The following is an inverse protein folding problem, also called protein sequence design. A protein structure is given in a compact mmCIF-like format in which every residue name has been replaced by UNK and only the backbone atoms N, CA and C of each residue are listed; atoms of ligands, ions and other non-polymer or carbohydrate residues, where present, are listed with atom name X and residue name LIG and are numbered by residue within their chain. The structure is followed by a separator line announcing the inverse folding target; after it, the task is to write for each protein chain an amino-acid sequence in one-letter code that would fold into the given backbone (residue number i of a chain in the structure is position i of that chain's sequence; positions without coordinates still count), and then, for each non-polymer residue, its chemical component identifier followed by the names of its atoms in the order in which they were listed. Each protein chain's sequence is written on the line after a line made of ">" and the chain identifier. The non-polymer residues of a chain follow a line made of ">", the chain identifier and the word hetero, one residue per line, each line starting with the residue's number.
data_IF_947685563001
#
_entry.id   IF_947685563001
#
_cell.length_a   1.000
_cell.length_b   1.000
_cell.length_c   1.000
_cell.angle_alpha   90.00
_cell.angle_beta   90.00
_cell.angle_gamma   90.00
#
_symmetry.space_group_name_H-M   'P 1'
#
loop_
_entity.id
_entity.type
_entity.pdbx_description
1 polymer ?
#
# COMPACT_ATOMS: atom_id res chain seq x y z
N UNK A 1 -21.89 14.99 25.71
CA UNK A 1 -22.56 14.14 26.40
C UNK A 1 -21.81 13.12 25.50
N UNK A 2 -20.82 12.44 26.45
CA UNK A 2 -19.66 11.38 25.87
C UNK A 2 -20.70 10.07 26.15
N UNK A 3 -21.55 9.70 24.91
CA UNK A 3 -21.71 8.14 24.91
C UNK A 3 -20.21 7.19 24.83
N UNK A 4 -20.32 6.38 25.60
CA UNK A 4 -18.98 5.82 26.35
C UNK A 4 -19.62 4.68 24.71
N UNK A 5 -19.18 4.22 23.41
CA UNK A 5 -18.95 3.61 22.31
C UNK A 5 -17.61 3.09 22.52
N UNK A 6 -18.28 1.42 22.78
CA UNK A 6 -17.23 0.65 22.92
C UNK A 6 -15.88 0.91 21.87
N UNK A 7 -15.01 0.58 22.27
CA UNK A 7 -13.90 1.14 21.50
C UNK A 7 -13.66 0.38 19.80
N UNK A 8 -13.57 1.39 18.64
CA UNK A 8 -13.51 0.28 17.82
C UNK A 8 -12.81 -0.64 17.30
N UNK A 9 -13.31 -1.90 17.10
CA UNK A 9 -12.43 -2.91 17.01
C UNK A 9 -11.97 -3.39 15.42
N UNK A 10 -10.29 -3.44 15.44
CA UNK A 10 -9.62 -2.98 14.66
C UNK A 10 -8.97 -4.46 13.71
N UNK A 11 -9.07 -5.28 12.91
CA UNK A 11 -8.56 -6.29 12.03
C UNK A 11 -7.15 -5.92 11.14
N UNK A 12 -6.15 -6.25 12.08
CA UNK A 12 -4.61 -5.98 11.09
C UNK A 12 -4.49 -7.18 10.57
N UNK A 13 -4.41 -6.80 8.97
CA UNK A 13 -4.20 -7.96 8.09
C UNK A 13 -2.54 -7.60 7.92
N UNK A 14 -1.47 -8.20 8.02
CA UNK A 14 0.08 -7.86 7.74
C UNK A 14 0.30 -7.07 9.21
N UNK A 15 -0.01 -7.44 10.70
CA UNK A 15 0.61 -6.80 12.25
C UNK A 15 2.13 -6.27 11.54
N UNK A 16 2.66 -7.56 11.74
CA UNK A 16 4.35 -7.87 11.69
C UNK A 16 5.02 -6.87 10.73
N UNK A 17 4.30 -6.19 9.83
CA UNK A 17 5.00 -5.82 8.82
C UNK A 17 4.82 -3.93 9.55
N UNK A 18 5.95 -3.20 8.68
CA UNK A 18 5.82 -1.49 9.19
C UNK A 18 4.94 -1.09 9.28
N UNK A 19 3.88 -0.62 8.44
CA UNK A 19 2.31 -0.30 8.97
C UNK A 19 1.71 -0.84 10.04
N UNK A 20 1.27 -2.43 10.04
CA UNK A 20 0.72 -3.19 11.23
C UNK A 20 1.89 -2.91 12.51
N UNK A 21 3.11 -2.77 12.69
CA UNK A 21 3.12 -2.23 13.81
C UNK A 21 3.08 -0.85 13.95
N UNK A 22 3.42 0.42 13.47
CA UNK A 22 2.63 1.43 13.83
C UNK A 22 1.25 1.68 13.67
N UNK A 23 0.42 1.11 12.91
CA UNK A 23 -1.04 0.97 13.78
C UNK A 23 -1.02 0.35 15.22
N UNK A 24 -0.25 -0.47 15.53
CA UNK A 24 -0.13 -1.02 17.00
C UNK A 24 -0.09 -0.14 17.90
N UNK A 25 1.30 0.55 17.56
CA UNK A 25 1.11 1.55 18.35
C UNK A 25 0.15 3.44 18.67
N UNK A 26 -0.24 3.11 17.53
CA UNK A 26 -1.54 3.86 17.44
C UNK A 26 -2.38 3.26 17.98
N UNK A 27 -3.01 2.09 17.90
CA UNK A 27 -3.87 1.71 19.29
C UNK A 27 -3.46 1.73 20.65
N UNK A 28 -2.05 1.48 20.99
CA UNK A 28 -1.64 1.76 22.63
C UNK A 28 -1.67 2.82 22.66
N UNK A 29 -1.60 4.18 21.79
CA UNK A 29 -1.39 5.25 22.25
C UNK A 29 -3.33 6.30 22.73
N UNK A 30 -4.12 4.99 22.11
CA UNK A 30 -5.43 5.69 21.89
C UNK A 30 -6.56 4.09 22.79
N UNK A 31 -6.35 3.25 23.68
CA UNK A 31 -6.65 2.44 23.88
C UNK A 31 -8.41 2.43 24.25
N UNK A 32 -8.91 3.58 24.43
CA UNK A 32 -10.09 4.28 24.76
C UNK A 32 -11.02 4.00 23.24
N UNK A 33 -10.35 4.38 22.25
CA UNK A 33 -11.00 4.56 20.78
C UNK A 33 -10.45 3.55 20.11
N UNK A 34 -10.22 2.52 20.28
CA UNK A 34 -9.55 1.32 19.30
C UNK A 34 -8.75 -0.04 19.87
N UNK A 35 -8.71 -0.99 19.26
CA UNK A 35 -8.92 -2.52 20.10
C UNK A 35 -8.53 -3.43 18.89
N UNK A 36 -7.41 -3.99 18.84
CA UNK A 36 -6.97 -4.94 18.16
C UNK A 36 -7.72 -6.12 18.73
N UNK A 37 -8.36 -6.62 17.44
CA UNK A 37 -8.94 -8.18 17.28
C UNK A 37 -8.72 -8.89 16.47
N UNK A 38 -8.05 -8.55 15.64
CA UNK A 38 -7.45 -9.51 14.38
C UNK A 38 -5.76 -9.15 14.71
N UNK A 39 -4.95 -9.82 14.16
CA UNK A 39 -3.61 -9.89 14.06
C UNK A 39 -3.63 -11.00 13.35
N UNK A 40 -2.32 -10.52 12.09
CA UNK A 40 -1.96 -11.21 11.52
C UNK A 40 -0.30 -11.15 10.76
N UNK A 41 -0.03 -12.39 10.70
CA UNK A 41 1.47 -12.26 9.76
C UNK A 41 1.71 -13.55 8.63
N UNK A 42 2.90 -13.40 7.94
CA UNK A 42 2.67 -14.47 7.01
C UNK A 42 4.21 -15.47 7.56
N UNK A 43 5.17 -14.48 8.11
CA UNK A 43 6.29 -15.75 8.39
C UNK A 43 7.31 -15.36 9.68
N UNK A 44 6.69 -14.13 10.24
CA UNK A 44 6.80 -13.83 12.09
C UNK A 44 6.26 -13.88 12.91
N UNK A 45 6.39 -15.11 13.48
CA UNK A 45 5.75 -15.98 14.43
C UNK A 45 6.22 -15.57 15.61
N UNK A 46 7.88 -14.82 15.51
CA UNK A 46 8.19 -14.27 17.21
C UNK A 46 7.27 -12.79 17.58
N UNK A 47 7.31 -12.06 15.90
CA UNK A 47 6.83 -10.91 16.79
C UNK A 47 5.51 -10.73 16.58
N UNK A 48 4.36 -12.08 15.79
CA UNK A 48 3.21 -12.23 15.63
C UNK A 48 2.72 -12.90 17.20
N UNK A 49 3.28 -13.03 18.36
CA UNK A 49 3.32 -13.76 19.59
C UNK A 49 3.62 -12.45 20.42
N UNK A 50 4.25 -11.84 20.08
CA UNK A 50 4.76 -10.58 20.95
C UNK A 50 3.34 -9.74 21.28
N UNK A 51 3.12 -9.44 19.82
CA UNK A 51 2.17 -8.70 19.78
C UNK A 51 1.07 -8.83 20.65
N UNK A 52 0.72 -11.00 20.16
CA UNK A 52 -0.75 -11.17 20.67
C UNK A 52 -1.12 -11.28 21.86
N UNK A 53 0.20 -11.50 22.88
CA UNK A 53 0.40 -11.25 24.11
C UNK A 53 0.33 -10.06 24.93
N UNK A 54 0.45 -9.01 24.24
CA UNK A 54 0.35 -7.40 24.21
C UNK A 54 -1.35 -6.95 23.88
N UNK A 55 -1.62 -6.93 23.19
CA UNK A 55 -2.73 -6.07 22.49
C UNK A 55 -4.13 -7.89 22.80
N UNK A 56 -3.92 -8.97 23.20
CA UNK A 56 -4.97 -9.40 23.36
C UNK A 56 -5.84 -9.62 22.43
N UNK A 57 -5.67 -9.88 21.26
CA UNK A 57 -6.87 -9.77 20.32
C UNK A 57 -7.56 -10.91 20.39
N UNK A 58 -8.59 -11.42 19.71
CA UNK A 58 -9.49 -12.68 19.79
C UNK A 58 -8.93 -13.50 18.75
N UNK A 59 -8.28 -13.06 17.61
CA UNK A 59 -8.06 -14.10 16.53
C UNK A 59 -6.29 -13.61 16.43
N UNK A 60 -5.70 -14.34 15.99
CA UNK A 60 -4.50 -14.61 15.22
C UNK A 60 -4.55 -15.82 14.29
N UNK A 61 -3.82 -15.19 13.13
CA UNK A 61 -3.55 -16.12 12.38
C UNK A 61 -1.60 -15.82 11.48
N UNK A 62 -1.82 -16.90 11.54
CA UNK A 62 0.02 -17.03 10.46
C UNK A 62 -0.11 -17.76 9.16
N UNK A 63 0.37 -16.76 8.75
CA UNK A 63 0.30 -17.80 6.88
C UNK A 63 0.92 -18.64 6.81
N UNK A 64 2.32 -19.05 6.94
CA UNK A 64 3.16 -20.08 7.14
C UNK A 64 2.57 -20.75 8.13
N UNK A 65 2.12 -22.07 7.59
CA UNK A 65 1.24 -23.24 8.30
C UNK A 65 2.42 -23.99 9.18
N UNK A 66 3.65 -23.91 8.35
CA UNK A 66 4.64 -24.34 9.41
C UNK A 66 5.05 -24.04 10.75
N UNK A 67 4.55 -23.00 11.05
CA UNK A 67 4.85 -22.04 12.05
C UNK A 67 3.28 -22.13 13.19
N UNK A 68 2.37 -23.03 12.64
CA UNK A 68 1.09 -22.91 13.15
C UNK A 68 1.28 -23.29 15.02
N UNK A 69 2.04 -24.73 14.87
CA UNK A 69 2.02 -25.51 16.32
C UNK A 69 2.73 -24.27 17.54
N UNK A 70 3.94 -23.87 16.99
CA UNK A 70 4.70 -22.66 18.01
C UNK A 70 4.04 -21.61 18.08
N UNK A 71 2.96 -21.17 17.29
CA UNK A 71 2.01 -20.04 17.75
C UNK A 71 1.05 -19.83 18.35
N UNK A 72 0.03 -21.27 18.45
CA UNK A 72 -1.00 -22.35 18.92
C UNK A 72 -0.46 -22.31 20.41
N UNK A 73 0.85 -22.95 20.60
CA UNK A 73 1.52 -23.65 21.66
C UNK A 73 1.62 -22.31 22.63
N UNK A 74 2.23 -21.38 22.14
CA UNK A 74 2.38 -19.87 22.80
C UNK A 74 1.80 -19.21 23.31
N UNK A 75 0.21 -19.17 22.86
CA UNK A 75 -0.87 -18.62 23.13
C UNK A 75 -2.33 -19.57 23.25
N UNK A 76 -1.91 -20.78 23.65
CA UNK A 76 -3.02 -21.89 24.33
C UNK A 76 -3.55 -20.68 25.59
N UNK A 77 -3.00 -20.64 26.09
CA UNK A 77 -3.52 -20.20 27.58
C UNK A 77 -4.12 -18.75 27.74
N UNK A 78 -4.12 -18.15 26.38
CA UNK A 78 -5.05 -17.00 26.52
C UNK A 78 -6.05 -16.64 26.38
N UNK A 79 -6.89 -17.68 25.21
CA UNK A 79 -7.63 -17.28 24.96
C UNK A 79 -8.35 -17.18 23.45
N UNK A 80 -6.51 -16.64 22.72
CA UNK A 80 -6.33 -16.70 21.43
C UNK A 80 -6.79 -17.24 20.79
N UNK A 81 -8.01 -17.17 19.77
CA UNK A 81 -7.81 -18.55 18.46
C UNK A 81 -6.64 -17.88 17.66
N UNK A 82 -6.40 -19.55 17.17
CA UNK A 82 -4.96 -19.48 16.10
C UNK A 82 -5.05 -20.36 14.83
N UNK A 83 -4.97 -19.63 14.15
CA UNK A 83 -5.42 -20.16 12.43
C UNK A 83 -3.60 -20.15 11.51
N UNK A 84 -4.14 -20.62 10.78
CA UNK A 84 -3.13 -20.71 9.70
C UNK A 84 -3.44 -21.02 8.07
N UNK A 85 -2.35 -20.43 7.38
CA UNK A 85 -2.67 -20.60 5.84
C UNK A 85 -3.47 -19.92 5.41
N UNK A 86 -3.52 -19.51 3.62
CA UNK A 86 -4.20 -18.34 3.14
C UNK A 86 -5.03 -18.47 3.02
N UNK A 87 -5.85 -19.84 3.52
CA UNK A 87 -7.16 -19.79 3.26
C UNK A 87 -7.95 -19.49 4.59
N UNK A 88 -7.46 -19.62 5.45
CA UNK A 88 -7.45 -18.79 6.76
C UNK A 88 -7.44 -17.45 7.25
N UNK A 89 -6.77 -17.09 5.94
CA UNK A 89 -6.95 -15.16 6.04
C UNK A 89 -7.98 -15.04 5.12
N UNK A 90 -8.37 -15.56 4.57
CA UNK A 90 -9.33 -15.31 3.46
C UNK A 90 -10.78 -15.31 4.63
N UNK A 91 -10.70 -16.45 5.34
CA UNK A 91 -12.14 -17.07 5.95
C UNK A 91 -11.85 -16.32 7.16
N UNK A 92 -11.13 -15.79 8.07
CA UNK A 92 -11.35 -14.76 9.06
C UNK A 92 -11.63 -13.19 8.48
N UNK A 93 -11.20 -12.99 7.49
CA UNK A 93 -11.34 -11.45 6.86
C UNK A 93 -13.10 -11.64 6.56
N UNK A 94 -13.56 -12.59 6.37
CA UNK A 94 -15.27 -12.59 5.79
C UNK A 94 -15.58 -12.58 7.30
N UNK A 95 -14.85 -12.46 8.99
CA UNK A 95 -15.61 -12.74 10.14
C UNK A 95 -16.41 -11.49 10.28
N UNK A 96 -17.94 -11.69 11.23
CA UNK A 96 -18.16 -9.98 11.59
C UNK A 96 -17.91 -9.93 13.30
N UNK A 97 -16.49 -9.99 13.56
CA UNK A 97 -16.27 -9.27 14.93
C UNK A 97 -15.12 -8.24 15.00
N UNK A 98 -15.02 -7.77 14.01
CA UNK A 98 -14.65 -6.31 13.45
C UNK A 98 -15.69 -5.32 13.14
N UNK A 99 -14.62 -4.07 12.85
CA UNK A 99 -15.36 -2.91 12.68
C UNK A 99 -14.48 -2.27 11.47
N UNK A 100 -13.27 -2.61 11.14
CA UNK A 100 -12.50 -2.01 10.09
C UNK A 100 -11.31 -2.62 10.29
N UNK A 101 -11.02 -2.86 8.68
CA UNK A 101 -9.75 -4.06 8.46
C UNK A 101 -8.74 -3.01 7.89
N UNK A 102 -7.89 -3.03 8.24
CA UNK A 102 -6.32 -2.25 8.25
C UNK A 102 -5.83 -3.37 7.09
N UNK A 103 -5.95 -3.40 5.85
CA UNK A 103 -5.75 -4.06 5.14
C UNK A 103 -3.76 -3.92 4.54
N UNK A 104 -3.07 -4.32 5.44
CA UNK A 104 -1.42 -4.11 4.87
C UNK A 104 -0.34 -5.04 5.06
N UNK A 105 -1.05 -6.27 4.18
CA UNK A 105 -0.28 -7.36 3.45
C UNK A 105 0.31 -7.18 1.84
N UNK A 106 1.61 -7.24 2.25
CA UNK A 106 2.15 -6.28 0.88
C UNK A 106 2.20 -7.33 -0.34
N UNK A 107 2.03 -6.78 -1.36
CA UNK A 107 2.11 -7.73 -2.84
C UNK A 107 0.60 -8.24 -2.96
N UNK A 108 0.55 -8.41 -4.17
CA UNK A 108 -1.14 -9.17 -4.41
C UNK A 108 -1.82 -9.75 -3.52
N UNK A 109 -0.95 -11.18 -2.71
CA UNK A 109 -1.69 -12.10 -1.13
C UNK A 109 -2.34 -10.81 -0.36
N UNK A 110 -3.12 -9.32 -0.73
CA UNK A 110 -3.61 -8.76 0.24
C UNK A 110 -5.07 -8.59 -0.41
N UNK A 111 -5.14 -8.88 -2.29
CA UNK A 111 -6.45 -8.68 -2.73
C UNK A 111 -7.86 -9.43 -2.15
N UNK A 112 -7.38 -11.05 -1.60
CA UNK A 112 -8.69 -11.91 -1.39
C UNK A 112 -9.08 -11.61 -0.11
N UNK A 113 -7.75 -11.57 0.70
CA UNK A 113 -9.08 -11.27 2.30
C UNK A 113 -9.85 -9.70 2.10
N UNK A 114 -9.08 -8.36 1.33
CA UNK A 114 -10.08 -7.43 1.60
C UNK A 114 -11.30 -7.53 0.75
N UNK A 115 -11.54 -8.01 -0.20
CA UNK A 115 -12.46 -8.51 -1.07
C UNK A 115 -13.25 -9.64 -0.14
N UNK A 116 -12.78 -10.34 0.74
CA UNK A 116 -13.86 -10.84 1.48
C UNK A 116 -14.07 -10.12 3.04
N UNK A 117 -13.37 -9.48 3.24
CA UNK A 117 -14.21 -8.01 4.27
C UNK A 117 -14.84 -7.27 3.50
N UNK A 118 -14.64 -6.97 2.25
CA UNK A 118 -15.64 -5.90 1.48
C UNK A 118 -17.25 -6.31 1.74
N UNK A 119 -17.24 -7.86 1.33
CA UNK A 119 -18.63 -8.32 0.96
C UNK A 119 -19.47 -8.70 1.93
N UNK A 120 -18.54 -8.71 3.48
CA UNK A 120 -19.72 -8.68 4.55
C UNK A 120 -19.84 -7.38 4.91
N UNK A 121 -19.08 -6.13 4.15
CA UNK A 121 -19.62 -4.58 4.40
C UNK A 121 -18.37 -4.13 5.61
N UNK A 122 -17.32 -4.70 5.54
CA UNK A 122 -16.59 -3.87 6.82
C UNK A 122 -15.48 -2.62 5.94
N UNK A 123 -15.58 -1.73 6.61
CA UNK A 123 -14.92 -0.59 6.38
C UNK A 123 -13.38 -1.09 5.91
N UNK A 124 -12.61 -0.45 5.13
CA UNK A 124 -11.32 -0.73 4.67
C UNK A 124 -10.50 0.63 4.90
N UNK A 125 -9.60 0.06 5.73
CA UNK A 125 -8.43 1.44 5.49
C UNK A 125 -7.29 0.98 4.81
N UNK A 126 -6.97 0.56 3.58
CA UNK A 126 -6.28 0.34 2.37
C UNK A 126 -5.07 1.15 2.73
N UNK A 127 -3.62 0.15 2.85
CA UNK A 127 -2.50 0.22 2.86
C UNK A 127 -1.53 -0.52 1.46
N UNK A 128 -2.35 -1.79 1.58
CA UNK A 128 -1.74 -2.28 0.29
C UNK A 128 -2.56 -1.67 -1.00
N UNK A 129 -1.76 -1.53 -1.47
CA UNK A 129 -1.70 -0.23 -3.13
C UNK A 129 -1.72 -1.16 -4.59
N UNK A 130 -1.31 -2.76 -4.03
CA UNK A 130 -1.14 -3.38 -5.33
C UNK A 130 -2.58 -4.04 -5.33
N UNK A 131 -3.58 -4.50 -4.01
CA UNK A 131 -5.08 -4.57 -4.05
C UNK A 131 -6.12 -3.80 -5.63
N UNK A 132 -5.33 -2.57 -5.32
CA UNK A 132 -5.95 -1.47 -6.48
C UNK A 132 -5.51 -1.95 -7.93
N UNK A 133 -3.95 -2.22 -8.09
CA UNK A 133 -3.04 -2.15 -9.11
C UNK A 133 -3.93 -3.64 -10.25
N UNK A 134 -3.96 -4.32 -8.84
CA UNK A 134 -4.30 -6.01 -9.80
C UNK A 134 -5.84 -5.68 -10.33
N UNK A 135 -6.31 -5.24 -9.51
CA UNK A 135 -7.92 -5.50 -9.81
C UNK A 135 -8.66 -4.60 -8.83
N UNK A 136 -8.30 -3.05 -9.22
CA UNK A 136 -9.20 -2.08 -8.81
C UNK A 136 -10.19 -1.59 -9.49
N UNK A 137 -10.86 -2.03 -10.54
CA UNK A 137 -11.92 -2.21 -11.32
C UNK A 137 -13.12 -3.14 -10.60
N UNK A 138 -12.81 -4.80 -10.06
CA UNK A 138 -13.29 -5.29 -9.26
C UNK A 138 -13.67 -4.73 -8.00
N UNK A 139 -12.21 -4.81 -7.20
CA UNK A 139 -12.48 -3.31 -5.77
C UNK A 139 -13.31 -3.08 -5.55
N UNK A 140 -13.09 -1.68 -5.93
CA UNK A 140 -14.36 -0.20 -6.11
C UNK A 140 -15.28 -0.77 -6.56
N UNK A 141 -15.82 -1.58 -7.93
CA UNK A 141 -17.00 -1.96 -7.64
C UNK A 141 -17.87 -2.75 -6.58
N UNK A 142 -17.28 -3.22 -5.90
CA UNK A 142 -17.66 -4.77 -5.00
C UNK A 142 -17.90 -3.78 -3.84
N UNK A 143 -17.06 -2.78 -3.47
CA UNK A 143 -17.34 -1.90 -2.45
C UNK A 143 -18.18 -0.83 -2.62
N UNK A 144 -18.45 -0.33 -3.96
CA UNK A 144 -20.11 0.47 -4.17
C UNK A 144 -20.96 -0.78 -3.64
N UNK A 145 -21.13 -1.67 -4.54
CA UNK A 145 -22.28 -2.24 -4.22
C UNK A 145 -22.89 -2.91 -2.92
N UNK A 146 -21.85 -3.15 -1.91
CA UNK A 146 -21.95 -3.57 -0.51
C UNK A 146 -21.63 -2.16 0.22
N UNK A 147 -21.90 -0.74 -0.32
CA UNK A 147 -21.40 0.43 0.72
C UNK A 147 -20.60 0.97 1.67
N UNK A 148 -19.34 0.12 1.29
CA UNK A 148 -18.47 -0.13 2.02
C UNK A 148 -16.62 0.68 1.35
N UNK A 149 -16.46 2.05 2.62
CA UNK A 149 -16.16 2.69 2.26
C UNK A 149 -14.49 2.05 2.17
N UNK A 150 -13.81 2.60 1.28
CA UNK A 150 -12.20 2.66 1.34
C UNK A 150 -11.36 3.70 1.85
N UNK A 151 -10.72 3.88 2.84
CA UNK A 151 -10.36 4.79 3.49
C UNK A 151 -8.45 4.62 3.22
N UNK A 152 -7.81 5.58 2.54
CA UNK A 152 -6.49 5.02 1.95
C UNK A 152 -5.28 5.31 3.32
N UNK A 153 -4.58 4.61 3.34
CA UNK A 153 -3.37 4.72 4.32
C UNK A 153 -2.40 5.14 3.78
N UNK A 154 -2.16 4.81 2.47
CA UNK A 154 -1.09 5.53 1.52
C UNK A 154 -0.81 7.21 1.46
N UNK A 155 0.32 7.55 2.01
CA UNK A 155 0.54 8.82 2.29
C UNK A 155 0.05 9.95 1.76
N UNK A 156 0.24 9.38 0.19
CA UNK A 156 -0.43 10.41 -0.94
C UNK A 156 -1.64 10.60 -1.26
N UNK A 157 -2.07 9.30 -0.98
CA UNK A 157 -3.43 8.95 -1.33
C UNK A 157 -4.61 9.29 0.01
N UNK A 158 -3.77 9.60 1.35
CA UNK A 158 -4.49 9.89 2.29
C UNK A 158 -4.34 11.18 2.61
N UNK A 159 -3.16 12.02 1.57
CA UNK A 159 -3.56 13.53 1.06
C UNK A 159 -4.48 13.77 0.79
N UNK A 160 -4.27 13.55 -0.37
CA UNK A 160 -5.69 13.26 -1.50
C UNK A 160 -6.81 13.28 -0.93
N UNK A 161 -7.22 12.14 -0.22
CA UNK A 161 -8.50 12.29 0.32
C UNK A 161 -9.11 13.12 1.41
N UNK A 162 -7.91 13.74 2.63
CA UNK A 162 -7.71 14.99 3.47
C UNK A 162 -8.08 15.94 2.54
N UNK A 163 -7.82 16.56 1.40
CA UNK A 163 -8.04 17.44 0.59
C UNK A 163 -9.41 17.69 -0.11
N UNK A 164 -9.63 16.53 -0.08
CA UNK A 164 -11.34 16.71 -0.63
C UNK A 164 -12.22 16.19 0.26
N UNK A 165 -12.28 16.21 1.62
CA UNK A 165 -13.16 15.99 2.75
C UNK A 165 -13.71 17.46 2.61
N UNK A 166 -15.48 17.11 2.87
CA UNK A 166 -16.20 18.50 2.37
C UNK A 166 -16.41 18.72 1.12
N UNK A 167 -15.33 18.26 -0.05
CA UNK A 167 -15.53 18.98 -1.75
C UNK A 167 -16.58 18.11 -2.44
N UNK A 168 -17.41 17.60 -1.85
CA UNK A 168 -18.39 16.63 -2.49
C UNK A 168 -18.81 17.33 -4.03
N UNK A 169 -19.35 18.41 -3.78
CA UNK A 169 -19.80 18.87 -5.46
C UNK A 169 -18.47 19.65 -5.77
N UNK A 170 -17.38 19.86 -5.72
CA UNK A 170 -16.46 20.44 -6.33
C UNK A 170 -15.64 19.30 -7.56
N UNK A 171 -15.66 19.87 -8.53
CA UNK A 171 -15.05 19.20 -9.61
C UNK A 171 -13.75 19.06 -9.62
N UNK A 172 -12.49 17.98 -9.56
CA UNK A 172 -11.49 17.74 -9.74
C UNK A 172 -11.08 18.07 -11.29
N UNK A 173 -10.15 19.43 -11.39
CA UNK A 173 -9.12 19.31 -12.24
C UNK A 173 -8.25 18.04 -12.54
N UNK A 174 -7.15 17.69 -11.50
CA UNK A 174 -6.11 16.65 -11.70
C UNK A 174 -5.73 16.81 -10.09
N UNK A 175 -5.29 15.89 -9.97
CA UNK A 175 -4.71 15.56 -8.60
C UNK A 175 -3.07 15.45 -8.87
N UNK A 176 -2.16 16.32 -8.29
CA UNK A 176 -0.57 16.27 -8.36
C UNK A 176 -0.17 15.36 -7.02
N UNK A 177 0.71 14.06 -7.59
CA UNK A 177 1.26 13.25 -6.99
C UNK A 177 2.68 13.70 -6.68
N UNK A 178 3.09 13.45 -5.29
CA UNK A 178 4.45 13.88 -5.01
C UNK A 178 5.23 12.92 -4.84
N UNK A 179 6.56 12.62 -5.07
CA UNK A 179 7.21 11.50 -4.68
C UNK A 179 8.81 12.61 -4.68
N UNK A 180 9.13 11.42 -3.23
CA UNK A 180 10.51 12.03 -3.18
C UNK A 180 12.13 11.76 -4.05
N UNK A 181 11.61 11.23 -4.88
CA UNK A 181 12.71 11.21 -6.33
C UNK A 181 13.80 9.73 -5.81
N UNK A 182 13.01 9.37 -4.62
CA UNK A 182 14.27 7.85 -4.36
C UNK A 182 15.68 8.48 -3.96
N UNK A 183 16.25 7.14 -3.69
CA UNK A 183 17.55 7.53 -3.41
C UNK A 183 18.69 7.89 -4.48
N UNK A 184 18.09 7.83 -5.94
CA UNK A 184 18.88 7.93 -6.69
C UNK A 184 18.54 9.00 -7.73
N UNK A 185 17.66 10.29 -7.02
CA UNK A 185 17.58 11.57 -7.67
C UNK A 185 18.71 12.11 -8.26
N UNK A 186 18.55 13.02 -9.53
CA UNK A 186 19.10 13.65 -10.21
C UNK A 186 20.83 12.46 -11.04
N UNK A 187 20.05 10.88 -10.51
CA UNK A 187 21.26 10.28 -11.29
C UNK A 187 21.23 9.89 -12.39
N UNK A 188 22.26 9.12 -13.27
CA UNK A 188 21.37 9.22 -15.05
C UNK A 188 22.17 8.04 -15.10
N UNK A 189 21.37 6.86 -16.30
CA UNK A 189 21.69 5.33 -16.51
C UNK A 189 22.84 4.69 -16.00
N UNK A 190 24.18 5.69 -16.50
CA UNK A 190 25.76 4.74 -16.33
C UNK A 190 25.65 4.60 -14.49
N UNK A 191 25.24 5.54 -14.28
CA UNK A 191 25.21 5.40 -12.34
C UNK A 191 24.69 4.31 -12.02
N UNK A 192 23.45 3.59 -12.68
CA UNK A 192 22.26 2.86 -12.33
C UNK A 192 23.10 1.48 -12.38
N UNK A 193 23.96 1.28 -13.50
CA UNK A 193 24.86 -0.19 -13.96
C UNK A 193 25.18 -0.59 -12.72
N UNK A 194 26.12 0.07 -11.98
CA UNK A 194 27.00 -0.11 -10.85
C UNK A 194 25.84 -0.47 -9.60
N UNK A 195 24.89 0.19 -9.64
CA UNK A 195 23.67 0.21 -8.11
C UNK A 195 23.66 -1.28 -7.83
N UNK A 196 24.00 -1.58 -6.40
CA UNK A 196 23.80 -3.00 -5.60
C UNK A 196 22.77 -2.59 -4.47
N UNK A 197 22.27 -3.22 -3.93
CA UNK A 197 21.09 -3.68 -3.04
C UNK A 197 21.05 -2.83 -1.60
N UNK A 198 22.26 -2.33 -1.26
CA UNK A 198 22.86 -1.72 -0.06
C UNK A 198 22.75 -0.51 -0.52
N UNK A 199 23.06 0.10 -1.72
CA UNK A 199 22.57 2.14 -1.83
C UNK A 199 21.08 1.96 -2.73
N UNK A 200 20.33 1.22 -3.21
CA UNK A 200 18.81 0.95 -2.98
C UNK A 200 17.80 1.10 -1.84
N UNK A 201 18.46 0.60 -1.01
CA UNK A 201 17.47 0.26 0.30
C UNK A 201 17.58 1.34 1.04
N UNK A 202 18.82 2.42 0.85
CA UNK A 202 19.10 3.70 1.65
C UNK A 202 18.21 4.64 1.04
N UNK A 203 16.55 5.17 1.53
CA UNK A 203 15.77 6.21 1.71
C UNK A 203 16.10 7.25 2.18
N UNK A 204 16.20 8.73 1.74
CA UNK A 204 16.45 9.62 2.07
C UNK A 204 15.58 10.04 3.42
N UNK A 205 14.47 9.98 3.64
CA UNK A 205 13.66 10.44 3.81
C UNK A 205 12.52 9.30 4.93
N UNK A 206 12.13 8.37 4.53
CA UNK A 206 11.25 6.92 4.79
C UNK A 206 12.12 6.05 5.48
N UNK A 207 11.87 5.19 6.40
CA UNK A 207 12.37 4.24 7.01
C UNK A 207 11.10 2.93 6.30
N UNK A 208 11.32 2.19 5.45
CA UNK A 208 10.27 1.95 4.77
C UNK A 208 10.74 0.01 4.78
N UNK A 209 9.67 -0.69 4.42
CA UNK A 209 10.18 -2.20 4.21
C UNK A 209 11.04 -2.49 2.71
N UNK A 210 11.28 -3.20 2.34
CA UNK A 210 12.79 -3.55 1.82
C UNK A 210 11.84 -3.41 -0.35
N UNK A 211 11.05 -4.21 -0.45
CA UNK A 211 10.05 -3.93 -1.47
C UNK A 211 9.84 -2.63 -2.15
N UNK A 212 9.38 -1.82 -1.03
CA UNK A 212 8.72 -0.61 -1.27
C UNK A 212 9.67 0.59 -1.40
N UNK A 213 10.96 0.23 -0.91
CA UNK A 213 12.28 0.59 -1.45
C UNK A 213 12.87 0.61 -2.49
N UNK A 214 13.21 -0.22 -2.86
CA UNK A 214 13.70 -0.48 -4.39
C UNK A 214 12.42 0.13 -4.99
N UNK A 215 10.87 -0.45 -5.09
CA UNK A 215 9.67 0.42 -5.42
C UNK A 215 10.07 1.86 -6.01
N UNK A 216 10.65 2.54 -4.82
CA UNK A 216 10.97 3.98 -4.95
C UNK A 216 11.87 4.13 -5.38
N UNK A 217 12.99 3.36 -5.11
CA UNK A 217 14.35 3.79 -5.97
C UNK A 217 14.16 3.55 -7.60
N UNK A 218 13.02 3.08 -8.13
CA UNK A 218 13.15 2.49 -9.47
C UNK A 218 11.73 3.41 -10.12
N UNK A 219 11.05 4.36 -9.14
CA UNK A 219 9.96 5.07 -9.28
C UNK A 219 9.09 3.97 -9.51
N UNK A 220 8.89 2.98 -9.31
CA UNK A 220 7.63 1.92 -9.47
C UNK A 220 6.48 2.12 -8.46
N UNK A 221 6.95 2.78 -7.36
CA UNK A 221 6.17 2.69 -6.32
C UNK A 221 5.11 3.82 -6.80
N UNK A 222 5.89 5.24 -7.25
CA UNK A 222 4.93 6.24 -8.18
C UNK A 222 4.18 5.79 -9.18
N UNK A 223 4.30 4.95 -9.97
CA UNK A 223 4.00 4.28 -11.35
C UNK A 223 2.60 3.59 -10.60
N UNK A 224 2.57 2.84 -9.37
CA UNK A 224 1.97 1.88 -8.57
C UNK A 224 0.78 2.66 -7.57
N UNK A 225 0.99 4.11 -7.63
CA UNK A 225 0.20 4.95 -6.52
C UNK A 225 -0.61 6.00 -7.72
N UNK A 226 -0.26 6.03 -8.77
CA UNK A 226 -0.93 6.72 -10.07
C UNK A 226 -2.08 5.54 -10.33
N UNK A 227 -1.79 4.49 -10.69
CA UNK A 227 -3.11 3.38 -10.97
C UNK A 227 -3.69 3.17 -9.31
N UNK A 228 -3.14 3.71 -8.16
CA UNK A 228 -4.29 3.70 -7.17
C UNK A 228 -5.14 4.82 -7.23
N UNK A 229 -4.25 5.96 -7.75
CA UNK A 229 -5.00 7.24 -7.43
C UNK A 229 -6.42 7.03 -8.78
N UNK A 230 -6.48 6.69 -9.43
CA UNK A 230 -7.10 6.42 -10.35
C UNK A 230 -8.57 5.31 -9.91
N UNK A 231 -8.30 4.83 -9.50
CA UNK A 231 -9.06 3.54 -8.93
C UNK A 231 -9.97 4.20 -7.80
N UNK A 232 -9.35 4.93 -6.70
CA UNK A 232 -9.79 5.56 -4.87
C UNK A 232 -10.20 6.59 -5.56
N UNK A 233 -10.05 7.53 -6.59
CA UNK A 233 -10.92 9.14 -6.70
C UNK A 233 -11.65 8.65 -7.97
N UNK A 234 -11.36 7.90 -8.80
CA UNK A 234 -12.37 7.62 -9.98
C UNK A 234 -11.90 9.02 -10.80
N UNK A 235 -10.81 8.65 -10.97
CA UNK A 235 -9.79 9.51 -12.50
C UNK A 235 -9.42 9.11 -13.18
N UNK A 236 -9.66 10.10 -14.69
CA UNK A 236 -9.14 9.62 -15.56
C UNK A 236 -7.32 10.01 -15.67
N UNK A 237 -6.50 8.69 -16.45
CA UNK A 237 -5.17 9.00 -16.41
C UNK A 237 -4.73 10.78 -16.66
N UNK A 238 -5.15 11.17 -17.39
CA UNK A 238 -4.48 12.78 -17.72
C UNK A 238 -5.01 13.62 -16.80
N UNK A 239 -5.78 13.16 -15.91
CA UNK A 239 -6.04 14.47 -14.59
C UNK A 239 -5.16 13.61 -13.36
N UNK A 240 -4.06 12.84 -13.76
CA UNK A 240 -2.61 12.54 -12.69
C UNK A 240 -1.83 13.11 -13.38
N UNK A 241 -1.27 13.90 -12.40
CA UNK A 241 0.17 14.51 -12.57
C UNK A 241 1.28 14.21 -11.77
N UNK A 242 2.42 13.73 -11.66
CA UNK A 242 3.48 13.12 -10.86
C UNK A 242 4.23 14.62 -10.63
N UNK A 243 5.02 15.06 -9.39
CA UNK A 243 6.42 15.46 -9.58
C UNK A 243 7.09 15.48 -8.16
N UNK A 244 8.12 15.68 -8.91
CA UNK A 244 9.52 15.38 -7.49
C UNK A 244 9.50 16.46 -6.41
N UNK A 245 9.25 15.84 -5.45
CA UNK A 245 9.47 16.75 -3.82
C UNK A 245 10.01 16.48 -2.87
N UNK A 246 11.75 16.54 -3.10
CA UNK A 246 12.55 15.92 -2.72
C UNK A 246 12.32 15.93 -0.77
N UNK A 247 11.83 17.29 -0.20
CA UNK A 247 11.52 17.28 0.99
C UNK A 247 10.52 16.34 1.88
N UNK A 248 9.42 16.13 1.07
CA UNK A 248 8.13 14.95 1.43
C UNK A 248 7.86 15.77 2.46
N UNK A 249 7.15 17.11 2.21
CA UNK A 249 6.68 18.03 3.62
C UNK A 249 5.29 18.07 2.68
N UNK A 250 5.17 18.28 1.30
CA UNK A 250 4.05 17.99 0.71
C UNK A 250 3.52 16.83 0.61
N UNK A 251 2.41 16.09 1.00
CA UNK A 251 2.55 14.71 0.64
C UNK A 251 1.45 14.74 -0.84
N UNK A 252 0.73 15.41 -1.12
CA UNK A 252 0.23 15.49 -2.31
C UNK A 252 -0.66 16.42 -2.86
N UNK A 253 -1.22 17.09 -3.90
CA UNK A 253 -2.18 17.92 -3.82
C UNK A 253 -3.38 17.75 -4.78
N UNK A 254 -4.65 18.81 -4.74
CA UNK A 254 -5.46 18.50 -5.36
C UNK A 254 -5.78 20.00 -5.98
N UNK A 255 -6.13 20.15 -7.32
CA UNK A 255 -6.59 21.24 -7.90
C UNK A 255 -7.79 20.75 -8.66
N UNK A 256 -8.60 22.24 -8.41
CA UNK A 256 -9.87 21.84 -8.61
C UNK A 256 -10.18 22.91 -10.27
N UNK A 257 -11.05 22.97 -10.65
CA UNK A 257 -11.67 23.27 -11.95
C UNK A 257 -11.65 24.75 -11.73
N UNK A 258 -11.94 25.00 -10.48
CA UNK A 258 -11.38 27.10 -10.83
C UNK A 258 -10.08 27.29 -10.60
N UNK A 259 -9.43 26.75 -10.99
CA UNK A 259 -7.78 26.82 -10.75
C UNK A 259 -7.00 27.06 -8.65
N UNK A 260 -7.88 26.37 -8.25
CA UNK A 260 -7.71 26.91 -6.70
C UNK A 260 -7.00 25.09 -6.62
N UNK A 261 -5.78 25.42 -5.45
CA UNK A 261 -5.23 24.00 -4.96
C UNK A 261 -5.20 23.97 -3.42
N UNK A 262 -5.50 22.42 -2.80
CA UNK A 262 -5.76 22.39 -1.72
C UNK A 262 -3.85 21.28 -1.41
N UNK A 263 -3.30 21.28 -0.38
CA UNK A 263 -2.41 20.57 -0.07
C UNK A 263 -2.51 19.70 1.00
N UNK A 264 -2.01 18.79 1.33
CA UNK A 264 -2.21 18.28 2.75
C UNK A 264 -0.27 18.42 3.02
N UNK A 265 0.02 19.41 4.10
CA UNK A 265 1.41 18.91 4.50
C UNK A 265 2.11 18.10 5.75
N UNK A 266 2.93 17.86 6.02
CA UNK A 266 2.81 17.03 7.77
C UNK A 266 5.15 16.54 7.75
N UNK A 267 5.57 15.92 8.58
CA UNK A 267 6.48 15.15 8.76
C UNK A 267 6.13 13.77 7.84
N UNK A 268 7.33 13.47 7.51
CA UNK A 268 7.51 11.61 6.90
C UNK A 268 7.16 10.78 7.63
N UNK A 269 5.55 10.05 8.47
CA UNK A 269 5.67 9.59 9.25
C UNK A 269 3.63 9.03 9.17
N UNK A 270 3.93 7.58 8.68
CA UNK A 270 2.71 7.16 8.29
C UNK A 270 1.95 7.10 9.67
N UNK A 271 2.35 7.44 10.87
CA UNK A 271 1.21 6.99 12.13
C UNK A 271 -0.05 8.02 11.69
N UNK A 272 0.45 9.36 11.04
CA UNK A 272 -0.37 10.17 11.06
C UNK A 272 -1.46 9.68 9.86
N UNK A 273 -1.40 9.20 8.74
CA UNK A 273 -2.82 8.77 7.60
C UNK A 273 -2.99 7.80 8.67
N UNK A 274 -2.24 6.16 9.45
CA UNK A 274 -3.20 5.45 9.82
C UNK A 274 -3.79 5.56 10.87
N UNK A 275 -3.69 6.72 11.60
CA UNK A 275 -4.09 7.15 12.27
C UNK A 275 -5.44 7.75 12.36
N UNK A 276 -5.67 8.54 10.89
CA UNK A 276 -6.55 9.32 10.40
C UNK A 276 -6.94 8.23 9.48
N UNK A 277 -6.90 7.03 9.26
CA UNK A 277 -7.95 6.06 8.29
C UNK A 277 -8.80 5.39 9.58
N UNK A 278 -8.23 5.23 10.70
CA UNK A 278 -8.59 4.69 11.66
C UNK A 278 -9.59 5.15 12.36
N UNK A 279 -9.59 6.35 12.44
CA UNK A 279 -10.40 7.50 13.08
C UNK A 279 -11.62 8.38 12.28
N UNK A 280 -11.26 7.95 11.16
CA UNK A 280 -11.94 9.10 10.14
C UNK A 280 -13.55 8.57 10.36
N UNK A 281 -14.82 10.15 10.57
CA UNK A 281 -14.24 11.55 9.91
C UNK A 281 -13.41 11.79 10.67
N UNK A 282 -13.22 11.68 12.26
CA UNK A 282 -12.74 12.20 13.49
C UNK A 282 -10.95 12.65 13.08
N UNK A 283 -10.31 13.96 13.68
CA UNK A 283 -8.73 13.99 13.82
C UNK A 283 -9.04 14.12 15.51
N UNK A 284 -7.96 13.07 15.66
CA UNK A 284 -7.61 12.78 17.11
C UNK A 284 -6.57 13.64 17.21
N UNK A 285 -6.59 13.58 18.86
CA UNK A 285 -5.02 14.85 18.84
C UNK A 285 -4.17 13.10 19.43
N UNK A 286 -2.55 13.90 19.02
CA UNK A 286 -1.80 12.66 19.52
C UNK A 286 -0.43 13.63 19.61
N UNK A 287 0.78 13.13 19.97
CA UNK A 287 2.13 13.50 20.23
C UNK A 287 2.70 13.45 19.39
N UNK A 288 2.68 13.23 18.01
CA UNK A 288 3.47 13.03 16.89
C UNK A 288 4.44 14.48 16.80
N UNK A 289 5.24 14.17 16.33
CA UNK A 289 6.29 15.68 16.02
C UNK A 289 5.17 16.23 14.93
N UNK A 290 5.64 17.82 15.51
CA UNK A 290 4.97 19.16 13.96
C UNK A 290 6.21 19.36 13.28
N UNK A 291 5.63 20.02 11.90
CA UNK A 291 5.95 20.84 11.08
C UNK A 291 6.32 21.88 11.64
N UNK A 292 7.44 22.27 11.68
CA UNK A 292 7.89 23.62 12.13
C UNK A 292 8.40 24.50 10.96
N UNK A 293 7.77 25.40 10.29
CA UNK A 293 7.88 26.38 8.99
C UNK A 293 9.45 26.93 9.45
N UNK A 294 9.96 27.34 10.96
CA UNK A 294 11.21 28.06 10.81
C UNK A 294 12.24 27.22 10.65
N UNK A 295 12.01 25.46 10.51
CA UNK A 295 12.98 24.75 9.67
C UNK A 295 12.91 24.58 8.36
N UNK A 296 11.72 24.44 8.10
CA UNK A 296 11.57 24.49 6.20
C UNK A 296 11.21 25.28 5.73
N UNK A 297 12.34 26.27 4.93
CA UNK A 297 12.18 27.08 4.29
C UNK A 297 11.99 27.30 3.13
N UNK A 298 12.15 26.72 2.33
CA UNK A 298 12.59 25.83 0.94
C UNK A 298 11.66 24.55 0.50
N UNK A 299 10.82 24.85 -0.49
CA UNK A 299 9.87 23.58 -0.91
C UNK A 299 10.02 23.53 -2.82
N UNK A 300 10.71 22.59 -2.90
CA UNK A 300 10.99 22.00 -4.25
C UNK A 300 10.31 21.66 -5.03
N UNK A 301 10.16 21.53 -6.53
CA UNK A 301 9.70 20.57 -7.47
C UNK A 301 9.84 20.80 -8.67
N UNK A 302 9.94 19.00 -8.88
CA UNK A 302 10.78 18.94 -10.38
C UNK A 302 10.35 17.94 -11.21
N UNK A 303 9.88 18.13 -12.64
CA UNK A 303 9.61 17.05 -13.46
C UNK A 303 10.08 15.52 -13.22
N UNK A 304 9.60 14.31 -13.44
CA UNK A 304 10.25 13.19 -12.92
C UNK A 304 11.18 12.61 -14.46
N UNK A 305 12.08 12.27 -14.14
CA UNK A 305 12.85 11.32 -15.46
C UNK A 305 12.59 10.10 -15.37
N UNK A 306 11.75 10.84 -16.78
CA UNK A 306 10.96 9.38 -16.84
C UNK A 306 11.69 8.36 -17.96
N UNK A 307 12.80 9.23 -18.25
CA UNK A 307 13.99 8.22 -19.38
C UNK A 307 14.92 7.15 -18.58
N UNK A 308 15.48 7.99 -17.41
CA UNK A 308 16.14 7.20 -16.62
C UNK A 308 15.32 6.40 -15.62
N UNK A 309 14.55 6.33 -15.00
CA UNK A 309 13.69 5.57 -14.27
C UNK A 309 12.35 5.72 -14.77
N UNK A 310 12.45 4.32 -16.20
CA UNK A 310 11.53 3.76 -17.34
C UNK A 310 10.62 3.34 -16.71
N UNK A 311 10.67 2.68 -15.51
CA UNK A 311 9.30 2.06 -14.61
C UNK A 311 8.24 2.94 -14.50
N UNK A 312 8.38 4.36 -14.45
CA UNK A 312 7.51 5.06 -13.81
C UNK A 312 6.41 5.01 -14.74
N UNK A 313 7.46 5.32 -16.59
CA UNK A 313 6.47 5.38 -17.94
C UNK A 313 5.59 3.92 -18.03
N UNK A 314 6.38 2.74 -17.72
CA UNK A 314 5.50 1.25 -17.92
C UNK A 314 4.23 1.76 -17.18
N UNK A 315 4.29 2.30 -16.27
CA UNK A 315 3.27 2.04 -14.97
C UNK A 315 1.86 3.44 -15.81
N UNK A 316 2.50 4.22 -16.60
CA UNK A 316 1.84 5.18 -17.37
C UNK A 316 1.17 4.50 -18.20
N UNK A 317 1.80 4.09 -18.75
CA UNK A 317 1.20 2.98 -19.80
C UNK A 317 0.29 2.01 -19.83
N UNK A 318 0.17 1.06 -18.68
CA UNK A 318 -0.40 0.01 -18.05
C UNK A 318 -1.74 0.99 -17.62
N UNK A 319 -1.42 1.84 -16.67
CA UNK A 319 -2.97 3.32 -16.56
C UNK A 319 -3.94 3.46 -18.00
N UNK A 320 -2.94 4.17 -18.80
CA UNK A 320 -3.57 4.37 -19.88
C UNK A 320 -4.57 3.30 -20.29
N UNK A 321 -3.75 1.95 -20.63
CA UNK A 321 -4.12 1.00 -21.85
C UNK A 321 -5.08 0.03 -20.91
N UNK A 322 -5.20 0.14 -19.40
CA UNK A 322 -6.02 -0.51 -18.84
C UNK A 322 -5.82 -1.70 -18.25
N UNK A 323 -7.22 -2.98 -18.71
CA UNK A 323 -7.36 -4.20 -18.26
C UNK A 323 -6.15 -4.61 -17.48
N UNK A 324 -5.84 -6.12 -17.87
CA UNK A 324 -5.00 -6.77 -17.38
C UNK A 324 -3.71 -6.49 -16.85
N UNK A 325 -2.98 -5.34 -17.43
CA UNK A 325 -1.49 -5.05 -18.00
C UNK A 325 -0.54 -4.24 -16.60
N UNK A 326 -1.46 -3.92 -15.68
CA UNK A 326 -1.34 -3.02 -14.60
C UNK A 326 -0.94 -4.14 -13.35
N UNK A 327 -1.73 -5.08 -13.66
CA UNK A 327 -1.99 -6.70 -12.49
C UNK A 327 -0.40 -7.41 -13.32
N UNK A 328 -0.08 -7.80 -14.63
CA UNK A 328 0.97 -7.80 -15.45
C UNK A 328 2.21 -7.23 -14.80
N UNK A 329 1.87 -6.25 -15.01
CA UNK A 329 3.19 -5.57 -14.31
C UNK A 329 3.59 -5.69 -12.91
N UNK A 330 2.72 -5.24 -12.12
CA UNK A 330 3.06 -5.44 -10.68
C UNK A 330 3.44 -7.38 -10.96
N UNK A 331 2.90 -8.06 -10.79
CA UNK A 331 2.92 -9.49 -10.81
C UNK A 331 5.08 -9.70 -11.15
N UNK A 332 4.66 -9.12 -12.16
CA UNK A 332 6.43 -9.29 -12.88
C UNK A 332 7.77 -7.88 -11.90
N UNK A 333 7.15 -7.17 -11.33
CA UNK A 333 7.63 -6.52 -10.15
C UNK A 333 8.16 -6.97 -9.46
N UNK A 334 7.42 -7.61 -8.63
CA UNK A 334 7.46 -8.31 -7.35
C UNK A 334 8.39 -9.55 -7.39
N UNK A 335 8.57 -9.93 -8.43
CA UNK A 335 9.46 -10.87 -8.63
C UNK A 335 11.00 -10.53 -9.35
N UNK A 336 10.79 -9.44 -10.08
CA UNK A 336 12.04 -8.31 -10.36
C UNK A 336 12.79 -8.11 -8.95
N UNK A 337 12.14 -7.45 -8.19
CA UNK A 337 12.31 -6.50 -7.19
C UNK A 337 12.84 -7.78 -6.05
N UNK A 338 12.05 -8.71 -6.25
CA UNK A 338 13.13 -10.39 -5.09
C UNK A 338 14.36 -10.98 -5.77
N UNK A 339 14.30 -10.51 -7.07
CA UNK A 339 15.92 -11.44 -7.09
C UNK A 339 16.69 -10.66 -7.08
N UNK A 340 16.19 -9.12 -7.56
CA UNK A 340 16.92 -8.01 -7.05
C UNK A 340 17.89 -8.11 -5.77
N UNK A 341 16.82 -7.76 -4.80
CA UNK A 341 16.85 -8.36 -2.93
C UNK A 341 17.80 -9.84 -3.05
N UNK A 342 18.12 -10.37 -3.72
CA UNK A 342 18.78 -11.73 -3.31
C UNK A 342 19.84 -11.45 -4.56
N UNK A 343 20.21 -10.31 -5.13
CA UNK A 343 21.37 -10.65 -5.58
C UNK A 343 21.45 -11.11 -6.45
N UNK A 344 20.27 -11.69 -7.92
CA UNK A 344 19.99 -12.23 -8.78
C UNK A 344 20.45 -11.72 -9.80
N UNK A 345 19.86 -10.22 -9.96
CA UNK A 345 19.54 -9.78 -11.35
C UNK A 345 20.54 -8.32 -10.58
N UNK A 346 20.84 -7.46 -11.66
CA UNK A 346 21.25 -5.74 -11.31
C UNK A 346 19.68 -5.14 -11.43
N UNK A 347 20.83 -3.55 -11.06
CA UNK A 347 19.26 -2.63 -10.82
C UNK A 347 18.19 -2.77 -12.06
N UNK A 348 18.96 -2.28 -13.49
CA UNK A 348 18.27 -1.95 -14.39
C UNK A 348 17.94 -3.61 -14.96
N UNK A 349 17.69 -4.43 -14.66
CA UNK A 349 17.46 -6.14 -15.47
C UNK A 349 15.85 -5.81 -15.12
N UNK A 350 15.53 -5.20 -13.87
CA UNK A 350 14.37 -5.56 -13.14
C UNK A 350 13.18 -4.62 -14.21
N UNK A 351 14.03 -3.45 -14.85
CA UNK A 351 12.93 -3.09 -16.23
C UNK A 351 12.68 -3.60 -17.10
N UNK A 352 13.87 -4.24 -17.53
CA UNK A 352 13.85 -5.10 -18.67
C UNK A 352 13.03 -6.07 -18.46
N UNK A 353 12.52 -6.65 -17.67
CA UNK A 353 11.66 -7.86 -16.80
C UNK A 353 10.65 -7.77 -16.91
N UNK A 354 10.48 -6.58 -16.49
CA UNK A 354 8.68 -5.88 -16.33
C UNK A 354 8.41 -5.91 -17.45
N UNK A 355 9.35 -4.91 -18.57
CA UNK A 355 9.12 -4.43 -20.04
C UNK A 355 8.39 -5.72 -20.95
N UNK A 356 9.37 -6.90 -20.71
CA UNK A 356 9.33 -8.03 -21.65
C UNK A 356 7.95 -8.43 -21.11
N UNK A 357 7.81 -8.89 -19.60
CA UNK A 357 6.50 -9.39 -19.32
C UNK A 357 5.22 -8.80 -19.75
N UNK A 358 5.27 -7.82 -19.69
CA UNK A 358 4.42 -7.07 -20.14
C UNK A 358 3.71 -6.92 -21.56
N UNK A 359 4.84 -7.08 -22.29
CA UNK A 359 4.61 -7.13 -24.09
C UNK A 359 4.15 -8.63 -23.96
N UNK A 360 4.75 -9.66 -23.07
CA UNK A 360 4.41 -11.33 -23.82
C UNK A 360 3.44 -11.92 -23.11
N UNK A 361 3.03 -11.38 -21.89
CA UNK A 361 1.36 -11.69 -21.45
C UNK A 361 0.50 -11.17 -22.10
N UNK A 362 -0.47 -12.22 -22.31
CA UNK A 362 -1.50 -11.68 -23.47
C UNK A 362 -2.80 -10.44 -22.72
N UNK A 363 -2.88 -9.16 -23.42
CA UNK A 363 -3.88 -8.39 -23.09
C UNK A 363 -5.31 -9.22 -22.85
N UNK A 364 -6.27 -8.71 -22.07
CA UNK A 364 -7.67 -8.60 -21.61
C UNK A 364 -7.77 -7.34 -20.96
N UNK A 365 -9.07 -7.00 -21.90
CA UNK A 365 -9.42 -5.34 -21.70
C UNK A 365 -10.45 -5.29 -21.14
N UNK A 366 -11.39 -7.05 -20.15
CA UNK A 366 -12.24 -6.54 -19.03
C UNK A 366 -12.01 -8.10 -18.50
N UNK A 367 -10.97 -8.08 -17.75
CA UNK A 367 -11.02 -9.30 -17.41
C UNK A 367 -11.97 -9.63 -15.50
N UNK A 368 -12.05 -10.50 -15.79
CA UNK A 368 -12.83 -11.32 -14.84
C UNK A 368 -11.95 -11.54 -13.92
N UNK A 369 -11.95 -11.78 -12.37
CA UNK A 369 -11.28 -12.02 -11.07
C UNK A 369 -10.52 -13.54 -11.13
N UNK A 370 -10.84 -14.00 -11.84
CA UNK A 370 -10.23 -15.33 -11.79
C UNK A 370 -9.22 -15.12 -13.10
N UNK A 371 -9.27 -14.26 -14.21
CA UNK A 371 -8.64 -14.12 -15.61
C UNK A 371 -7.19 -13.04 -14.76
N UNK A 372 -7.80 -12.43 -13.96
CA UNK A 372 -6.45 -11.68 -13.30
C UNK A 372 -5.89 -12.52 -12.32
N UNK A 373 -6.27 -13.67 -11.62
CA UNK A 373 -5.38 -14.33 -10.97
C UNK A 373 -4.27 -15.06 -12.15
N UNK A 374 -4.93 -16.07 -13.00
CA UNK A 374 -4.21 -16.54 -14.35
C UNK A 374 -3.38 -15.14 -14.64
N UNK A 375 -3.63 -14.10 -15.29
CA UNK A 375 -2.58 -12.81 -15.56
C UNK A 375 -1.54 -12.96 -14.36
N UNK A 376 -1.90 -12.92 -13.36
CA UNK A 376 -0.53 -12.96 -12.50
C UNK A 376 0.36 -14.18 -12.04
N UNK A 377 -0.48 -15.15 -12.37
CA UNK A 377 0.17 -16.18 -12.24
C UNK A 377 1.03 -16.69 -13.55
N UNK A 378 0.36 -16.15 -14.51
CA UNK A 378 1.14 -16.26 -15.83
C UNK A 378 2.64 -15.29 -16.04
N UNK A 379 2.20 -14.01 -15.45
CA UNK A 379 3.55 -13.21 -15.30
C UNK A 379 4.52 -13.17 -14.75
N UNK A 380 4.02 -13.63 -13.57
CA UNK A 380 5.00 -14.32 -11.98
C UNK A 380 6.18 -15.61 -13.12
N UNK A 381 5.44 -16.46 -13.20
CA UNK A 381 6.22 -17.64 -13.78
C UNK A 381 6.99 -17.09 -15.69
N UNK A 382 6.71 -16.04 -16.33
CA UNK A 382 7.49 -15.36 -17.12
C UNK A 382 8.31 -14.59 -16.57
N UNK A 383 8.70 -13.70 -15.68
CA UNK A 383 9.12 -13.13 -15.10
C UNK A 383 10.75 -13.80 -14.38
N UNK A 384 9.66 -15.08 -13.78
CA UNK A 384 10.75 -16.18 -12.90
C UNK A 384 11.68 -16.77 -14.25
N UNK A 385 11.40 -17.25 -15.00
CA UNK A 385 12.01 -17.72 -16.29
C UNK A 385 13.18 -16.84 -16.69
N UNK A 386 12.88 -15.60 -16.98
CA UNK A 386 13.62 -14.17 -17.47
C UNK A 386 14.89 -14.30 -16.48
N UNK A 387 14.69 -14.81 -15.41
CA UNK A 387 15.78 -14.93 -14.26
C UNK A 387 16.50 -16.68 -13.77
N UNK A 388 16.06 -16.91 -14.61
CA UNK A 388 16.36 -18.30 -14.58
C UNK A 388 16.05 -18.61 -12.61
N UNK A 389 14.99 -18.58 -12.29
CA UNK A 389 14.87 -18.49 -10.82
C UNK A 389 14.28 -20.05 -10.70
#
# INVERSE_FOLDING_TARGET
>A
MSQSSSPKRIAIFGSTGSIGTQALEVIASHPTLFTAEILTAQQNEKLLIEQALRFEPNIVVIGDETKYAVVKQALQDKGIKVFAGEKALEEVAGLDCYDLMLAAIVGYAGLRPTLAAIKIGKAIALANKETLVVAGDIVMRTALENKVPIIPVDSEHSAIFQCLVGETRNKIEKIILTASGGPFLGRKTNYLVNVKREHALQHPNWSMGAKITIDSATLMNKGLEMIEAKWLFNLRPQQIQVVVHPQSIIHSMVQFEDGSIKAQMGLPDMKLPIQYAMAFPLRIANQYPRLDFKSVRNLSFEDPDIKTFRNLALASEALEKGGNLACIMNAANEIAVYAFLKNRINFLDMTTIIEKTMQQIPFIQHPTLEEYFESDAAARNFAADQINL
#
